data_IF_228241831281
#
_entry.id   IF_228241831281
#
_cell.length_a   1.000
_cell.length_b   1.000
_cell.length_c   1.000
_cell.angle_alpha   90.00
_cell.angle_beta   90.00
_cell.angle_gamma   90.00
#
_symmetry.space_group_name_H-M   'P 1'
#
loop_
_entity.id
_entity.type
_entity.pdbx_description
1 polymer ?
#
# COMPACT_ATOMS: atom_id res chain seq x y z
N UNK A 1 0.68 11.15 24.10
CA UNK A 1 1.15 10.56 23.19
C UNK A 1 0.32 9.81 21.58
N UNK A 2 0.83 10.04 20.74
CA UNK A 2 0.74 10.14 19.33
C UNK A 2 1.03 8.56 18.99
N UNK A 3 -0.32 8.13 18.63
CA UNK A 3 -0.20 6.52 17.93
C UNK A 3 0.25 6.52 16.83
N UNK A 4 0.79 5.41 16.43
CA UNK A 4 1.73 5.18 15.53
C UNK A 4 0.47 5.09 14.28
N UNK A 5 0.92 5.26 13.25
CA UNK A 5 0.00 5.59 12.11
C UNK A 5 0.04 3.82 11.86
N UNK A 6 -0.98 3.45 11.22
CA UNK A 6 -0.57 2.03 10.63
C UNK A 6 -0.89 1.78 9.14
N UNK A 7 0.52 1.26 8.21
CA UNK A 7 0.09 0.80 7.30
C UNK A 7 0.53 -0.63 7.15
N UNK A 8 -0.67 -0.78 5.63
CA UNK A 8 -0.64 -1.83 5.75
C UNK A 8 -0.14 -2.17 4.13
N UNK A 9 1.32 -3.53 4.24
CA UNK A 9 1.94 -3.65 3.10
C UNK A 9 1.47 -4.84 2.49
N UNK A 10 0.75 -4.67 1.34
CA UNK A 10 0.30 -6.04 0.71
C UNK A 10 1.29 -5.99 -0.44
N UNK A 11 2.19 -7.79 0.14
CA UNK A 11 2.92 -8.39 -0.74
C UNK A 11 2.96 -9.65 -0.13
N UNK A 12 3.39 -10.46 -1.02
CA UNK A 12 3.15 -11.64 -1.23
C UNK A 12 4.46 -12.69 -0.58
N UNK A 13 5.56 -11.80 -1.36
CA UNK A 13 6.65 -12.47 -0.82
C UNK A 13 7.23 -12.00 0.63
N UNK A 14 7.31 -13.03 1.48
CA UNK A 14 7.37 -12.83 2.88
C UNK A 14 9.15 -12.11 3.35
N UNK A 15 10.37 -12.20 2.21
CA UNK A 15 11.41 -11.49 2.52
C UNK A 15 11.06 -10.03 2.13
N UNK A 16 10.86 -9.90 1.08
CA UNK A 16 10.57 -7.92 1.17
C UNK A 16 9.51 -7.79 1.72
N UNK A 17 8.56 -8.49 2.13
CA UNK A 17 7.38 -7.59 3.03
C UNK A 17 7.63 -7.62 3.93
N UNK A 18 8.39 -8.93 4.89
CA UNK A 18 9.43 -8.06 6.17
C UNK A 18 10.13 -7.59 6.06
N UNK A 19 10.96 -7.11 5.03
CA UNK A 19 12.01 -5.84 4.96
C UNK A 19 11.45 -4.86 5.27
N UNK A 20 10.24 -4.67 4.97
CA UNK A 20 9.45 -3.09 4.31
C UNK A 20 8.76 -3.20 5.62
N UNK A 21 8.37 -4.31 6.19
CA UNK A 21 7.41 -3.47 7.50
C UNK A 21 8.60 -3.68 8.37
N UNK A 22 9.70 -4.52 8.83
CA UNK A 22 11.24 -3.75 9.61
C UNK A 22 11.67 -2.35 9.37
N UNK A 23 11.93 -1.66 8.62
CA UNK A 23 12.13 -0.45 8.17
C UNK A 23 11.42 0.33 8.52
N UNK A 24 9.83 0.01 8.09
CA UNK A 24 8.93 1.31 8.18
C UNK A 24 8.81 1.43 9.71
N UNK A 25 8.77 -0.19 10.42
CA UNK A 25 8.47 0.14 11.84
C UNK A 25 9.64 1.17 12.69
N UNK A 26 11.02 0.55 12.19
CA UNK A 26 12.16 1.57 12.97
C UNK A 26 11.54 3.32 12.27
N UNK A 27 11.13 3.36 11.43
CA UNK A 27 10.62 5.03 10.95
C UNK A 27 9.56 5.52 12.00
N UNK A 28 8.80 4.94 12.83
CA UNK A 28 7.69 5.05 13.85
C UNK A 28 6.34 4.94 13.34
N UNK A 29 6.00 3.89 12.42
CA UNK A 29 4.48 3.24 11.64
C UNK A 29 4.72 2.15 12.66
N UNK A 30 3.32 1.72 12.67
CA UNK A 30 2.62 0.79 13.19
C UNK A 30 2.29 -0.22 11.45
N UNK A 31 3.35 -1.05 11.28
CA UNK A 31 3.41 -1.85 9.91
C UNK A 31 3.13 -3.29 9.70
N UNK A 32 1.83 -3.54 9.39
CA UNK A 32 1.71 -4.88 9.27
C UNK A 32 1.80 -5.67 7.99
N UNK A 33 2.01 -6.57 7.51
CA UNK A 33 2.04 -7.31 6.36
C UNK A 33 0.56 -8.46 6.00
N UNK A 34 -0.31 -8.22 4.81
CA UNK A 34 -0.92 -8.86 4.10
C UNK A 34 -0.28 -9.68 3.25
N UNK A 35 -0.80 -11.01 2.80
CA UNK A 35 0.44 -11.35 1.82
C UNK A 35 -0.69 -11.90 0.29
N UNK A 36 -1.99 -11.53 0.80
CA UNK A 36 -2.82 -11.45 -0.80
C UNK A 36 -4.08 -10.33 -0.48
N UNK A 37 -4.74 -10.37 -1.99
CA UNK A 37 -5.74 -9.32 -2.02
C UNK A 37 -7.10 -9.62 -1.40
N UNK A 38 -7.32 -11.13 -0.86
CA UNK A 38 -8.43 -11.26 0.65
C UNK A 38 -7.97 -11.27 1.95
N UNK A 39 -6.82 -10.99 2.25
CA UNK A 39 -6.17 -10.85 3.22
C UNK A 39 -6.25 -9.41 3.55
N UNK A 40 -5.43 -8.77 2.47
CA UNK A 40 -5.24 -7.12 2.23
C UNK A 40 -7.17 -6.88 2.85
N UNK A 41 -8.08 -6.77 2.13
CA UNK A 41 -8.91 -6.96 2.21
C UNK A 41 -10.30 -6.72 3.82
N UNK A 42 -10.12 -8.04 4.50
CA UNK A 42 -9.81 -8.33 5.42
C UNK A 42 -8.99 -7.05 6.25
N UNK A 43 -7.80 -7.01 6.40
CA UNK A 43 -7.01 -6.47 7.42
C UNK A 43 -7.60 -4.93 7.09
N UNK A 44 -8.27 -3.97 6.01
CA UNK A 44 -8.32 -2.60 5.74
C UNK A 44 -9.72 -2.65 6.55
N UNK A 45 -10.41 -3.27 6.57
CA UNK A 45 -11.65 -3.57 7.47
C UNK A 45 -11.46 -3.21 9.02
N UNK A 46 -10.21 -3.94 9.90
CA UNK A 46 -10.08 -4.43 10.68
C UNK A 46 -9.15 -3.37 11.42
N UNK A 47 -7.99 -3.24 10.40
CA UNK A 47 -6.97 -1.94 11.02
C UNK A 47 -7.19 -0.53 10.32
N UNK A 48 -7.92 -0.15 9.47
CA UNK A 48 -8.36 1.17 9.07
C UNK A 48 -6.81 1.81 8.95
N UNK A 49 -5.80 1.21 8.42
CA UNK A 49 -4.73 1.58 7.87
C UNK A 49 -4.76 3.47 7.77
N UNK A 50 -3.84 4.08 7.60
CA UNK A 50 -3.29 5.19 6.88
C UNK A 50 -3.39 5.81 6.19
N UNK A 51 -1.86 4.50 5.26
CA UNK A 51 -1.73 3.95 3.84
C UNK A 51 -1.74 2.59 3.45
N UNK A 52 -2.06 2.44 2.28
CA UNK A 52 -1.90 1.19 2.12
C UNK A 52 -0.80 0.92 0.59
N UNK A 53 0.73 -0.10 1.09
CA UNK A 53 0.97 -0.38 0.10
C UNK A 53 0.74 -1.44 -0.44
N UNK A 54 0.88 -1.88 -2.06
CA UNK A 54 0.17 -2.86 -2.48
C UNK A 54 0.93 -2.99 -3.58
N UNK A 55 1.02 -3.83 -3.58
CA UNK A 55 1.76 -4.94 -5.28
C UNK A 55 0.51 -5.44 -5.80
N UNK A 56 1.05 -4.69 -7.13
CA UNK A 56 -0.26 -5.30 -7.90
C UNK A 56 0.04 -6.58 -8.65
N UNK A 57 1.16 -7.60 -8.96
CA UNK A 57 1.55 -8.72 -8.84
C UNK A 57 1.55 -10.39 -7.67
N UNK A 58 0.37 -10.44 -7.14
CA UNK A 58 0.15 -11.69 -6.36
C UNK A 58 -1.14 -12.69 -6.84
N UNK A 59 0.27 -13.84 -6.39
CA UNK A 59 -1.32 -14.92 -5.98
C UNK A 59 -2.95 -15.02 -5.81
N UNK A 60 -3.66 -15.54 -6.74
CA UNK A 60 -5.08 -15.73 -6.49
C UNK A 60 -5.76 -14.73 -6.76
N UNK A 61 -5.70 -13.22 -5.51
CA UNK A 61 -6.40 -12.12 -5.88
C UNK A 61 -5.52 -11.02 -5.90
N UNK A 62 -5.29 -10.16 -7.30
CA UNK A 62 -4.12 -9.36 -7.71
C UNK A 62 -4.43 -8.11 -6.77
N UNK A 63 -3.22 -6.93 -7.32
CA UNK A 63 -3.76 -6.07 -6.50
C UNK A 63 -4.41 -4.81 -7.32
N UNK A 64 -4.79 -5.06 -8.91
CA UNK A 64 -5.98 -4.13 -8.96
C UNK A 64 -7.21 -4.87 -8.67
N UNK A 65 -7.54 -6.15 -8.44
CA UNK A 65 -8.60 -6.39 -7.90
C UNK A 65 -8.75 -5.68 -6.66
N UNK A 66 -8.17 -5.33 -5.83
CA UNK A 66 -8.06 -4.65 -4.43
C UNK A 66 -8.60 -3.01 -4.59
N UNK A 67 -7.78 -2.65 -6.03
CA UNK A 67 -7.96 -1.28 -5.98
C UNK A 67 -9.30 -1.27 -6.72
N UNK A 68 -9.49 -2.13 -7.25
CA UNK A 68 -11.68 -1.91 -8.46
C UNK A 68 -12.44 -1.89 -6.91
N UNK A 69 -12.55 -2.91 -5.93
CA UNK A 69 -13.23 -2.56 -5.13
C UNK A 69 -12.91 -1.86 -4.41
N UNK A 70 -12.06 -0.82 -3.67
CA UNK A 70 -11.91 0.24 -2.64
C UNK A 70 -12.67 1.38 -3.91
N UNK A 71 -12.26 1.44 -4.97
CA UNK A 71 -12.50 2.25 -5.85
C UNK A 71 -14.43 2.23 -5.67
N UNK A 72 -15.09 0.90 -5.76
CA UNK A 72 -16.32 0.60 -6.38
C UNK A 72 -17.27 0.53 -5.01
N UNK A 73 -16.68 0.97 -3.84
CA UNK A 73 -17.19 1.14 -2.44
C UNK A 73 -17.27 2.43 -2.31
N UNK A 74 -16.36 3.29 -2.55
CA UNK A 74 -15.74 4.91 -2.04
C UNK A 74 -14.78 4.99 -1.08
N UNK A 75 -14.12 4.03 -0.75
CA UNK A 75 -13.18 3.62 0.52
C UNK A 75 -11.89 4.68 -0.31
N UNK A 76 -11.30 4.43 -1.53
CA UNK A 76 -10.56 4.88 -2.14
C UNK A 76 -10.11 6.32 -1.77
N UNK A 77 -11.36 7.14 -1.84
CA UNK A 77 -11.26 8.47 -1.66
C UNK A 77 -10.29 9.29 -0.26
N UNK A 78 -10.70 8.05 0.65
CA UNK A 78 -9.89 8.50 2.25
C UNK A 78 -8.95 7.68 2.28
N UNK A 79 -8.52 6.64 2.04
CA UNK A 79 -7.27 5.59 1.84
C UNK A 79 -6.53 5.68 0.36
N UNK A 80 -5.54 6.23 1.13
CA UNK A 80 -4.39 6.76 -0.06
C UNK A 80 -3.70 5.32 0.02
N UNK A 81 -3.64 4.72 -1.73
CA UNK A 81 -2.71 3.58 -2.00
C UNK A 81 -1.86 4.26 -2.76
N UNK A 82 -0.45 3.40 -2.50
CA UNK A 82 0.72 3.46 -2.97
C UNK A 82 0.96 2.34 -3.60
N UNK A 83 0.96 2.40 -4.96
CA UNK A 83 1.38 0.62 -5.52
C UNK A 83 2.67 0.82 -5.71
N UNK A 84 3.58 -0.56 -5.45
CA UNK A 84 4.46 -0.82 -5.93
C UNK A 84 4.65 -1.82 -6.25
N UNK A 85 5.26 -2.10 -7.49
CA UNK A 85 5.25 -3.49 -8.43
C UNK A 85 6.53 -3.62 -9.44
N UNK A 86 6.69 -4.79 -9.92
CA UNK A 86 7.70 -4.76 -10.73
C UNK A 86 7.21 -3.88 -12.23
N UNK A 87 5.87 -4.20 -12.27
CA UNK A 87 4.78 -4.06 -13.73
C UNK A 87 5.47 -2.37 -13.79
N UNK A 88 5.90 -2.05 -14.74
CA UNK A 88 6.16 -0.35 -15.25
C UNK A 88 5.97 0.23 -16.42
N UNK A 89 5.08 -0.89 -16.97
CA UNK A 89 4.12 -0.40 -18.67
C UNK A 89 3.41 1.12 -17.82
N UNK A 90 3.23 1.80 -18.84
CA UNK A 90 2.82 2.78 -19.01
C UNK A 90 0.83 3.07 -18.89
N UNK A 91 0.88 1.93 -19.44
CA UNK A 91 -1.27 1.55 -19.40
C UNK A 91 -1.58 1.00 -18.21
N UNK A 92 -0.27 0.16 -17.35
CA UNK A 92 -1.24 -0.07 -16.12
C UNK A 92 -0.63 0.92 -15.70
N UNK A 93 0.13 1.75 -15.69
CA UNK A 93 0.37 3.11 -14.51
C UNK A 93 -1.28 3.78 -14.42
N UNK A 94 -1.04 3.56 -15.53
CA UNK A 94 -2.66 5.06 -15.97
C UNK A 94 -3.53 3.95 -15.47
N UNK A 95 -3.93 2.80 -15.91
CA UNK A 95 -4.73 2.38 -15.19
C UNK A 95 -5.11 2.17 -13.28
N UNK A 96 -4.17 2.30 -13.32
CA UNK A 96 -3.91 2.31 -11.33
C UNK A 96 -4.08 3.57 -10.74
N UNK A 97 -4.01 4.61 -11.69
CA UNK A 97 -4.00 6.00 -11.58
C UNK A 97 -5.25 6.29 -11.96
N UNK A 98 -5.84 5.71 -12.66
CA UNK A 98 -7.66 5.79 -12.99
C UNK A 98 -8.32 4.73 -11.33
N UNK A 99 -7.96 4.32 -11.37
CA UNK A 99 -8.16 3.69 -10.23
C UNK A 99 -8.23 4.39 -9.12
N UNK A 100 -7.46 5.25 -8.73
CA UNK A 100 -7.52 5.99 -7.79
C UNK A 100 -6.46 6.05 -6.90
N UNK A 101 -5.24 5.37 -7.26
CA UNK A 101 -4.16 4.81 -6.89
C UNK A 101 -3.14 6.37 -6.27
N UNK A 102 -2.59 6.54 -5.27
CA UNK A 102 -1.82 7.80 -4.80
C UNK A 102 -0.66 8.03 -5.27
N UNK A 103 0.22 6.99 -5.66
CA UNK A 103 1.34 7.20 -5.95
C UNK A 103 1.62 5.89 -6.50
N UNK A 104 2.79 5.92 -7.35
CA UNK A 104 3.09 4.19 -8.24
C UNK A 104 4.62 4.25 -8.24
N UNK A 105 4.87 3.24 -7.71
CA UNK A 105 6.60 3.36 -7.95
C UNK A 105 7.19 1.78 -7.99
N UNK A 106 8.13 1.79 -8.81
CA UNK A 106 8.46 0.18 -9.46
C UNK A 106 9.73 -0.28 -8.99
N UNK A 107 9.86 -1.63 -9.05
CA UNK A 107 10.62 -2.48 -8.20
C UNK A 107 11.94 -2.48 -9.00
N UNK A 108 13.28 -2.28 -8.75
CA UNK A 108 13.39 -2.03 -7.38
C UNK A 108 13.05 -0.95 -6.91
N UNK A 109 12.96 -0.19 -5.51
CA UNK A 109 13.34 0.85 -5.08
C UNK A 109 14.21 1.19 -3.80
N UNK A 110 14.40 2.29 -3.46
CA UNK A 110 14.82 2.42 -2.25
C UNK A 110 14.01 2.71 -1.13
N UNK A 111 14.16 2.06 -0.10
CA UNK A 111 12.48 2.27 1.23
C UNK A 111 13.06 3.21 1.38
N UNK A 112 14.46 4.16 1.53
CA UNK A 112 13.97 5.28 2.03
C UNK A 112 12.94 6.46 1.19
N UNK A 113 12.76 5.92 0.04
CA UNK A 113 11.97 6.70 -0.92
C UNK A 113 10.86 6.16 -0.74
N UNK A 114 9.98 4.98 -0.07
CA UNK A 114 8.68 4.21 -0.06
C UNK A 114 8.78 5.36 1.33
N UNK A 115 9.57 5.60 2.47
CA UNK A 115 8.64 6.18 3.89
C UNK A 115 8.88 7.34 3.13
N UNK A 116 9.22 8.24 2.43
CA UNK A 116 8.90 9.48 1.82
C UNK A 116 7.87 9.85 1.73
N UNK A 117 7.82 8.60 0.30
CA UNK A 117 5.87 8.89 -0.11
C UNK A 117 4.74 8.63 0.70
N UNK A 118 4.93 7.55 2.30
CA UNK A 118 3.92 6.87 2.76
C UNK A 118 4.00 8.29 4.03
N UNK A 119 5.52 9.27 4.26
CA UNK A 119 4.71 10.29 4.97
C UNK A 119 3.93 11.51 4.40
N UNK A 120 3.69 11.81 3.08
CA UNK A 120 3.93 12.65 1.98
C UNK A 120 1.90 12.75 2.04
N UNK A 121 1.81 11.32 2.40
CA UNK A 121 0.06 11.06 2.38
C UNK A 121 -0.64 10.80 3.86
N UNK A 122 -0.23 10.81 4.92
CA UNK A 122 -0.38 11.24 5.86
C UNK A 122 -1.20 12.21 5.90
N UNK A 123 -2.17 12.79 6.99
CA UNK A 123 -2.36 13.82 7.06
C UNK A 123 -1.25 14.85 8.12
N UNK A 124 -1.24 15.82 7.38
CA UNK A 124 -0.64 16.89 8.51
C UNK A 124 -1.41 17.41 9.69
N UNK A 125 -0.31 17.01 10.50
CA UNK A 125 -1.32 17.51 11.85
C UNK A 125 -1.27 19.14 12.08
N UNK A 126 -2.18 19.98 12.26
CA UNK A 126 -2.43 21.47 12.68
C UNK A 126 -1.50 21.78 13.58
#
# INVERSE_FOLDING_TARGET
>A
MADRPVVLIVEDDPDLGGSIVEYLSEEGFDARQARDGDQAMRLIDDLHPAVVVLDLMMPRRDGFSVLRELRADGRIAKLPVIVVTAIFGLSERLYATELGAADYLTKPFELSDLVTRVRALLPTEA
#
